data_IF_542896867323
#
_entry.id   IF_542896867323
#
_cell.length_a   1.000
_cell.length_b   1.000
_cell.length_c   1.000
_cell.angle_alpha   90.00
_cell.angle_beta   90.00
_cell.angle_gamma   90.00
#
_symmetry.space_group_name_H-M   'P 1'
#
loop_
_entity.id
_entity.type
_entity.pdbx_description
1 polymer ?
#
# COMPACT_ATOMS: atom_id res chain seq x y z
N UNK A 1 -61.40 28.91 2.76
CA UNK A 1 -59.71 28.96 2.59
C UNK A 1 -58.88 29.08 3.93
N UNK A 2 -59.74 29.50 4.92
CA UNK A 2 -58.97 29.91 6.30
C UNK A 2 -58.58 28.48 6.77
N UNK A 3 -59.27 27.58 6.40
CA UNK A 3 -58.47 26.09 6.79
C UNK A 3 -57.04 25.88 6.87
N UNK A 4 -56.67 26.16 5.63
CA UNK A 4 -55.05 26.00 5.23
C UNK A 4 -53.99 27.03 5.47
N UNK A 5 -54.63 28.55 5.51
CA UNK A 5 -53.64 29.56 6.46
C UNK A 5 -53.95 29.08 7.96
N UNK A 6 -54.50 28.70 8.83
CA UNK A 6 -54.08 28.01 9.99
C UNK A 6 -52.68 27.11 10.18
N UNK A 7 -53.09 25.96 9.04
CA UNK A 7 -52.24 24.90 8.85
C UNK A 7 -50.34 25.52 8.89
N UNK A 8 -50.80 26.45 8.17
CA UNK A 8 -49.33 26.57 7.58
C UNK A 8 -48.94 27.78 8.73
N UNK A 9 -49.35 28.66 9.42
CA UNK A 9 -49.13 29.41 10.47
C UNK A 9 -48.93 28.42 11.57
N UNK A 10 -49.59 27.38 12.08
CA UNK A 10 -49.09 26.35 13.11
C UNK A 10 -47.74 25.79 12.97
N UNK A 11 -47.05 25.44 11.60
CA UNK A 11 -45.81 25.08 11.09
C UNK A 11 -44.60 26.36 11.43
N UNK A 12 -45.01 26.95 11.57
CA UNK A 12 -44.00 28.48 11.58
C UNK A 12 -43.74 28.43 12.77
N UNK A 13 -44.47 28.37 13.76
CA UNK A 13 -44.27 28.47 15.92
C UNK A 13 -43.64 27.75 16.32
N UNK A 14 -43.39 26.18 15.69
CA UNK A 14 -43.00 25.17 16.22
C UNK A 14 -41.71 25.02 15.86
N UNK A 15 -41.55 25.78 15.08
CA UNK A 15 -39.59 25.88 14.32
C UNK A 15 -38.87 27.27 15.35
N UNK A 16 -39.41 28.10 16.22
CA UNK A 16 -38.61 28.81 17.19
C UNK A 16 -39.14 28.62 18.47
N UNK A 17 -38.64 27.66 18.82
CA UNK A 17 -39.26 26.78 19.92
C UNK A 17 -38.01 26.43 20.54
N UNK A 18 -37.09 26.56 20.02
CA UNK A 18 -35.64 25.21 20.65
C UNK A 18 -34.74 26.26 20.13
N UNK A 19 -34.55 27.54 20.62
CA UNK A 19 -33.61 28.22 21.54
C UNK A 19 -33.29 27.00 22.81
N UNK A 20 -31.82 26.91 23.20
CA UNK A 20 -31.36 27.64 23.90
C UNK A 20 -31.01 27.82 24.97
N UNK A 21 -29.95 27.16 25.25
CA UNK A 21 -29.41 27.04 26.68
C UNK A 21 -27.61 26.61 26.46
N UNK A 22 -26.85 27.54 26.59
CA UNK A 22 -26.81 28.82 27.62
C UNK A 22 -25.88 29.36 26.79
N UNK A 23 -26.17 30.91 26.73
CA UNK A 23 -24.52 32.02 27.03
C UNK A 23 -23.96 31.92 28.43
N UNK A 24 -22.54 32.01 28.70
CA UNK A 24 -21.94 32.71 29.38
C UNK A 24 -20.15 33.15 28.48
N UNK A 25 -20.19 34.59 28.71
CA UNK A 25 -18.79 34.94 28.05
C UNK A 25 -16.98 34.94 28.13
N UNK A 26 -16.36 35.55 27.79
CA UNK A 26 -15.00 35.58 27.88
C UNK A 26 -13.96 34.23 28.28
N UNK A 27 -13.07 34.02 27.66
CA UNK A 27 -11.81 34.65 27.43
C UNK A 27 -10.77 35.03 25.91
N UNK A 28 -10.53 35.82 26.26
CA UNK A 28 -9.31 35.85 24.69
C UNK A 28 -8.54 34.87 24.64
N UNK A 29 -8.00 33.69 24.26
CA UNK A 29 -6.54 33.75 24.33
C UNK A 29 -6.62 32.62 22.73
N UNK A 30 -5.90 33.15 21.93
CA UNK A 30 -5.26 32.50 20.58
C UNK A 30 -5.82 31.72 19.52
N UNK A 31 -7.12 32.59 18.85
CA UNK A 31 -7.50 32.04 17.49
C UNK A 31 -6.95 32.15 16.65
N UNK A 32 -5.70 31.37 15.95
CA UNK A 32 -4.56 31.15 15.38
C UNK A 32 -4.06 29.99 15.23
N UNK A 33 -4.45 28.93 15.88
CA UNK A 33 -3.95 27.61 15.76
C UNK A 33 -4.91 26.10 15.58
N UNK A 34 -6.32 26.48 15.17
CA UNK A 34 -6.93 25.82 15.19
C UNK A 34 -7.55 24.79 13.82
N UNK A 35 -6.93 25.50 12.74
CA UNK A 35 -7.26 25.21 11.34
C UNK A 35 -6.52 23.91 10.76
N UNK A 36 -4.70 24.08 11.24
CA UNK A 36 -4.11 23.63 10.87
C UNK A 36 -4.14 21.77 11.83
N UNK A 37 -4.49 21.71 13.08
CA UNK A 37 -4.72 20.41 13.61
C UNK A 37 -6.14 20.09 13.18
N UNK A 38 -6.95 20.74 12.74
CA UNK A 38 -8.67 19.83 12.15
C UNK A 38 -8.69 19.14 11.08
N UNK A 39 -7.18 19.23 10.01
CA UNK A 39 -6.92 18.48 9.26
C UNK A 39 -6.08 17.49 9.47
N UNK A 40 -5.21 17.56 10.46
CA UNK A 40 -4.41 16.65 10.97
C UNK A 40 -5.23 15.52 11.83
N UNK A 41 -6.13 16.44 12.68
CA UNK A 41 -6.26 15.30 13.46
C UNK A 41 -7.66 14.24 12.51
N UNK A 42 -8.28 14.41 10.97
CA UNK A 42 -8.92 13.62 10.19
C UNK A 42 -7.88 13.41 9.64
N UNK A 43 -6.97 13.21 9.36
CA UNK A 43 -6.17 12.20 8.45
C UNK A 43 -5.99 11.29 9.48
N UNK A 44 -5.43 11.31 11.06
CA UNK A 44 -5.42 10.48 12.14
C UNK A 44 -6.65 9.77 11.65
N UNK A 45 -7.75 10.42 11.99
CA UNK A 45 -8.86 9.19 12.28
C UNK A 45 -9.15 8.44 11.12
N UNK A 46 -8.85 8.91 10.03
CA UNK A 46 -9.11 8.34 8.92
C UNK A 46 -8.07 7.05 8.40
N UNK A 47 -6.57 7.12 8.88
CA UNK A 47 -5.95 6.31 9.00
C UNK A 47 -6.23 5.06 10.00
N UNK A 48 -6.52 5.51 11.25
CA UNK A 48 -7.20 5.16 11.94
C UNK A 48 -8.42 3.91 11.89
N UNK A 49 -8.85 4.37 11.28
CA UNK A 49 -10.14 3.76 10.93
C UNK A 49 -10.30 2.82 9.43
N UNK A 50 -8.97 2.89 8.60
CA UNK A 50 -8.44 1.86 7.69
C UNK A 50 -8.00 0.61 8.46
N UNK A 51 -7.15 1.37 9.34
CA UNK A 51 -6.05 0.32 10.35
C UNK A 51 -7.41 -0.19 11.39
N UNK A 52 -8.03 -0.09 12.11
CA UNK A 52 -9.08 -0.84 12.73
C UNK A 52 -10.27 -1.26 12.63
N UNK A 53 -10.68 -0.85 11.31
CA UNK A 53 -12.16 -1.07 10.96
C UNK A 53 -13.06 -0.18 11.61
N UNK A 54 -12.86 0.57 12.81
CA UNK A 54 -13.56 1.94 13.38
C UNK A 54 -14.36 2.69 12.57
N UNK A 55 -15.69 3.23 12.99
CA UNK A 55 -16.03 4.46 12.12
C UNK A 55 -14.84 5.38 12.40
N UNK A 56 -15.14 6.44 11.41
CA UNK A 56 -13.91 7.95 11.26
C UNK A 56 -14.63 8.57 12.52
N UNK A 57 -16.37 8.67 12.21
CA UNK A 57 -17.10 9.71 13.20
C UNK A 57 -17.05 9.18 14.64
N UNK A 58 -17.02 7.92 14.83
CA UNK A 58 -16.60 7.34 16.56
C UNK A 58 -14.89 7.82 16.98
N UNK A 59 -13.99 7.82 16.23
CA UNK A 59 -12.99 8.11 16.32
C UNK A 59 -12.93 9.74 16.77
N UNK A 60 -13.30 10.23 16.02
CA UNK A 60 -13.44 12.02 15.92
C UNK A 60 -14.50 12.37 17.33
N UNK A 61 -14.78 11.70 17.73
CA UNK A 61 -16.26 11.58 18.66
C UNK A 61 -15.33 11.05 20.07
N UNK A 62 -14.41 10.28 20.42
CA UNK A 62 -13.28 9.87 21.37
C UNK A 62 -12.43 11.15 21.29
N UNK A 63 -12.24 11.76 20.08
CA UNK A 63 -11.00 12.60 20.40
C UNK A 63 -11.77 13.68 20.95
N UNK A 64 -13.12 14.16 20.51
CA UNK A 64 -13.59 15.30 21.39
C UNK A 64 -13.98 15.00 22.19
N UNK A 65 -13.72 13.82 22.60
CA UNK A 65 -14.07 13.61 24.63
C UNK A 65 -12.98 13.52 25.46
N UNK A 66 -11.57 14.17 24.67
CA UNK A 66 -10.33 14.68 25.28
C UNK A 66 -9.49 13.25 25.76
N UNK A 67 -9.56 12.45 24.68
CA UNK A 67 -8.91 11.21 24.71
C UNK A 67 -7.70 11.61 23.57
N UNK A 68 -7.00 11.04 24.13
CA UNK A 68 -5.38 10.50 23.47
C UNK A 68 -5.30 9.86 22.24
N UNK A 69 -4.46 10.26 21.65
CA UNK A 69 -4.70 8.90 20.31
C UNK A 69 -4.12 7.73 20.48
N UNK A 70 -3.41 7.83 22.02
CA UNK A 70 -2.60 6.48 22.53
C UNK A 70 -4.13 5.96 23.00
N UNK A 71 -4.92 7.03 23.79
CA UNK A 71 -6.33 5.87 24.31
C UNK A 71 -6.98 5.14 23.70
N UNK A 72 -7.00 6.25 22.57
CA UNK A 72 -8.06 5.80 20.88
C UNK A 72 -7.45 4.56 20.65
N UNK A 73 -6.23 4.59 20.09
CA UNK A 73 -5.45 2.66 19.62
C UNK A 73 -5.61 2.17 20.38
N UNK A 74 -5.27 2.07 22.09
CA UNK A 74 -5.44 0.96 23.02
C UNK A 74 -7.23 0.87 23.60
N UNK A 75 -7.85 1.67 22.56
CA UNK A 75 -9.34 0.80 22.86
C UNK A 75 -9.68 0.30 21.67
N UNK A 76 -8.95 0.66 20.51
CA UNK A 76 -8.91 0.25 19.56
C UNK A 76 -8.88 -0.96 19.17
N UNK A 77 -7.13 -1.69 19.67
CA UNK A 77 -6.98 -2.63 19.89
C UNK A 77 -7.31 -3.83 20.91
N UNK A 78 -8.19 -3.15 22.02
CA UNK A 78 -9.04 -3.97 22.84
C UNK A 78 -10.25 -4.01 22.50
N UNK A 79 -10.86 -3.48 21.25
CA UNK A 79 -12.17 -3.76 20.68
C UNK A 79 -11.62 -5.49 19.90
N UNK A 80 -10.68 -5.32 18.85
CA UNK A 80 -10.49 -6.66 18.89
C UNK A 80 -9.90 -7.54 19.23
N UNK A 81 -10.03 -7.94 20.32
CA UNK A 81 -9.95 -8.88 21.74
C UNK A 81 -11.38 -9.26 21.95
N UNK A 82 -12.40 -8.18 21.61
CA UNK A 82 -13.47 -8.12 22.42
C UNK A 82 -14.66 -7.81 21.74
N UNK A 83 -15.13 -8.55 20.95
CA UNK A 83 -16.57 -8.57 20.09
C UNK A 83 -17.12 -7.59 19.36
N UNK A 84 -16.87 -7.05 18.25
CA UNK A 84 -18.25 -6.78 17.36
C UNK A 84 -18.05 -6.91 15.94
N UNK A 85 -18.54 -8.23 15.38
CA UNK A 85 -19.33 -8.61 14.18
C UNK A 85 -18.61 -8.65 13.30
N UNK A 86 -17.73 -8.62 12.83
CA UNK A 86 -17.03 -9.69 11.77
C UNK A 86 -15.86 -10.60 12.42
N UNK A 87 -16.34 -12.15 11.87
CA UNK A 87 -15.77 -13.25 12.25
C UNK A 87 -14.40 -12.96 11.32
N UNK A 88 -13.21 -13.72 12.40
CA UNK A 88 -12.38 -14.01 11.25
C UNK A 88 -12.48 -14.03 9.78
N UNK A 89 -13.20 -15.49 9.73
CA UNK A 89 -14.18 -15.57 8.85
C UNK A 89 -14.80 -14.89 7.29
N UNK A 90 -15.56 -13.64 8.57
CA UNK A 90 -16.33 -12.49 7.43
C UNK A 90 -15.08 -11.67 6.96
N UNK A 91 -13.82 -11.36 7.95
CA UNK A 91 -13.22 -10.28 7.29
C UNK A 91 -12.64 -11.23 6.17
N UNK A 92 -12.16 -12.43 6.34
CA UNK A 92 -11.52 -12.94 5.18
C UNK A 92 -12.03 -13.10 4.11
N UNK A 93 -13.76 -13.01 4.40
CA UNK A 93 -14.47 -12.94 3.09
C UNK A 93 -14.60 -11.53 2.73
N UNK A 94 -14.78 -10.67 3.44
CA UNK A 94 -14.63 -9.66 2.40
C UNK A 94 -12.98 -8.88 1.81
N UNK A 95 -12.18 -9.33 2.77
CA UNK A 95 -10.99 -9.37 1.95
C UNK A 95 -10.90 -10.45 1.05
N UNK A 96 -11.55 -11.36 0.53
CA UNK A 96 -11.49 -11.79 -0.14
C UNK A 96 -12.55 -11.70 -1.44
N UNK A 97 -13.62 -10.58 -0.80
CA UNK A 97 -14.55 -10.20 -1.76
C UNK A 97 -14.02 -8.70 -2.39
N UNK A 98 -12.70 -8.06 -1.86
CA UNK A 98 -12.35 -7.00 -2.55
C UNK A 98 -11.53 -6.86 -3.75
N UNK A 99 -12.19 -6.33 -4.68
CA UNK A 99 -11.65 -6.36 -6.17
C UNK A 99 -12.02 -7.40 -6.78
N UNK A 100 -12.48 -7.81 -6.57
CA UNK A 100 -13.82 -9.42 -7.17
C UNK A 100 -15.25 -9.01 -7.24
N UNK A 101 -16.14 -8.77 -8.50
CA UNK A 101 -17.59 -8.75 -8.08
C UNK A 101 -18.11 -10.04 -7.49
N UNK A 102 -18.68 -9.94 -6.12
CA UNK A 102 -19.43 -10.95 -5.47
C UNK A 102 -20.47 -11.75 -6.63
N UNK A 103 -20.87 -11.56 -7.64
CA UNK A 103 -21.55 -12.34 -8.38
C UNK A 103 -20.49 -13.46 -9.13
N UNK A 104 -18.94 -12.75 -9.53
CA UNK A 104 -17.90 -13.74 -10.18
C UNK A 104 -17.57 -14.42 -8.90
N UNK A 105 -16.82 -14.24 -7.75
CA UNK A 105 -16.91 -15.48 -6.48
C UNK A 105 -17.99 -16.54 -6.45
N UNK A 106 -19.30 -15.56 -6.78
CA UNK A 106 -20.45 -16.49 -6.63
C UNK A 106 -20.62 -17.60 -7.81
N UNK A 107 -20.53 -17.13 -9.05
CA UNK A 107 -20.17 -17.95 -9.93
C UNK A 107 -19.20 -18.99 -9.89
N UNK A 108 -18.59 -19.03 -9.31
CA UNK A 108 -17.06 -20.05 -9.28
C UNK A 108 -17.55 -20.92 -8.10
N UNK A 109 -17.89 -20.45 -6.86
CA UNK A 109 -18.22 -21.30 -5.81
C UNK A 109 -19.63 -22.35 -6.46
N UNK A 110 -20.68 -21.71 -6.68
CA UNK A 110 -21.98 -22.75 -7.60
C UNK A 110 -21.31 -23.60 -8.62
N UNK A 111 -20.27 -23.23 -9.86
CA UNK A 111 -19.40 -24.08 -10.28
C UNK A 111 -18.79 -25.27 -9.54
N UNK A 112 -18.83 -25.29 -8.33
CA UNK A 112 -18.45 -26.13 -7.23
C UNK A 112 -16.67 -25.75 -7.07
N UNK A 113 -16.38 -24.84 -7.15
CA UNK A 113 -14.61 -24.78 -7.01
C UNK A 113 -14.60 -24.36 -5.42
N UNK A 114 -14.04 -24.72 -4.68
CA UNK A 114 -13.33 -24.69 -3.19
C UNK A 114 -12.98 -23.29 -3.02
N UNK A 115 -13.74 -22.01 -2.10
CA UNK A 115 -13.35 -20.85 -1.46
C UNK A 115 -12.29 -20.89 -1.57
N UNK A 116 -11.11 -21.32 -1.00
CA UNK A 116 -9.73 -21.59 -0.59
C UNK A 116 -9.21 -21.70 -1.93
N UNK A 117 -9.63 -22.10 -2.99
CA UNK A 117 -8.81 -21.97 -3.93
C UNK A 117 -9.46 -20.66 -5.12
N UNK A 118 -10.24 -20.32 -5.00
CA UNK A 118 -10.33 -18.74 -5.48
C UNK A 118 -9.65 -17.70 -4.48
N UNK A 119 -10.04 -18.03 -3.34
CA UNK A 119 -8.66 -16.99 -2.47
C UNK A 119 -7.34 -17.07 -2.73
N UNK A 120 -6.57 -18.01 -2.79
CA UNK A 120 -5.54 -18.23 -3.50
C UNK A 120 -5.43 -16.97 -4.49
N UNK A 121 -6.17 -18.22 -5.84
CA UNK A 121 -5.92 -17.71 -7.19
C UNK A 121 -5.80 -16.02 -6.55
N UNK A 122 -6.61 -15.52 -6.59
CA UNK A 122 -7.23 -13.87 -6.31
C UNK A 122 -6.00 -13.43 -5.89
N UNK A 123 -5.50 -13.49 -4.59
CA UNK A 123 -3.86 -13.22 -4.21
C UNK A 123 -3.10 -13.44 -4.92
N UNK A 124 -2.70 -14.79 -5.13
CA UNK A 124 -1.77 -14.67 -6.21
C UNK A 124 -1.54 -13.34 -7.84
N UNK A 125 -3.10 -13.46 -8.14
CA UNK A 125 -3.57 -12.41 -8.82
C UNK A 125 -2.64 -10.62 -8.96
N UNK A 126 -3.56 -10.68 -7.57
CA UNK A 126 -3.65 -9.06 -7.07
C UNK A 126 -1.63 -8.93 -6.75
N UNK A 127 -1.32 -10.30 -5.80
CA UNK A 127 0.31 -9.70 -5.88
C UNK A 127 1.12 -9.73 -7.14
N UNK A 128 0.78 -10.31 -8.24
CA UNK A 128 1.40 -9.97 -9.24
C UNK A 128 1.17 -9.05 -10.01
N UNK A 129 -0.47 -8.43 -10.11
CA UNK A 129 -0.28 -7.22 -10.91
C UNK A 129 -0.20 -5.76 -9.72
N UNK A 130 0.18 -5.47 -8.59
CA UNK A 130 0.69 -4.72 -8.02
C UNK A 130 2.01 -4.96 -8.15
N UNK A 131 2.99 -5.90 -8.24
CA UNK A 131 4.06 -5.79 -8.55
C UNK A 131 4.86 -5.33 -9.95
N UNK A 132 3.49 -5.57 -11.33
CA UNK A 132 3.81 -5.17 -12.44
C UNK A 132 3.86 -3.69 -12.01
N UNK A 133 2.69 -2.76 -11.79
CA UNK A 133 2.32 -1.74 -11.22
C UNK A 133 3.61 -0.99 -10.55
N UNK A 134 3.92 -1.51 -9.87
CA UNK A 134 5.06 -1.01 -8.68
C UNK A 134 7.01 -1.10 -9.77
N UNK A 135 6.66 -2.08 -10.56
CA UNK A 135 7.44 -1.77 -11.32
C UNK A 135 7.88 -0.95 -12.74
N UNK A 136 6.65 -0.80 -13.10
CA UNK A 136 6.55 0.14 -13.92
C UNK A 136 6.51 1.87 -13.55
N UNK A 137 5.92 2.13 -12.16
CA UNK A 137 6.15 3.44 -11.50
C UNK A 137 7.26 3.97 -11.36
N UNK A 138 8.06 2.77 -10.57
CA UNK A 138 9.43 3.11 -10.60
C UNK A 138 10.32 3.58 -11.37
N UNK A 139 9.87 3.30 -12.92
CA UNK A 139 10.52 4.13 -13.67
C UNK A 139 10.13 5.80 -13.90
N UNK A 140 9.05 6.18 -14.08
CA UNK A 140 8.55 7.72 -13.82
C UNK A 140 8.96 8.10 -12.91
N UNK A 141 9.96 7.58 -11.80
CA UNK A 141 10.15 8.66 -10.96
C UNK A 141 11.66 8.57 -10.91
N UNK A 142 12.43 8.27 -12.14
CA UNK A 142 13.82 7.69 -12.26
C UNK A 142 14.39 9.88 -12.55
N UNK A 143 15.17 10.53 -12.10
CA UNK A 143 15.52 11.78 -12.06
C UNK A 143 16.56 11.28 -13.21
N UNK A 144 16.57 11.71 -14.64
CA UNK A 144 17.39 11.61 -15.95
C UNK A 144 18.82 12.23 -15.33
N UNK A 145 19.36 10.95 -15.49
CA UNK A 145 21.19 11.01 -15.00
C UNK A 145 21.80 11.18 -16.23
N UNK A 146 22.69 12.50 -16.45
CA UNK A 146 23.49 12.22 -17.34
C UNK A 146 24.37 10.73 -17.88
N UNK A 147 24.01 10.51 -19.57
CA UNK A 147 24.33 9.36 -19.92
C UNK A 147 26.00 9.00 -20.15
N UNK A 148 26.69 8.57 -18.95
CA UNK A 148 28.01 7.89 -19.47
C UNK A 148 27.70 6.57 -19.82
N UNK A 149 28.45 6.53 -20.74
CA UNK A 149 28.59 5.73 -22.25
C UNK A 149 29.02 4.24 -21.60
N UNK A 150 28.29 3.32 -20.97
CA UNK A 150 28.52 2.10 -20.79
C UNK A 150 27.53 1.19 -20.85
N UNK A 151 27.68 0.06 -22.15
CA UNK A 151 27.33 -0.78 -23.13
C UNK A 151 26.44 -1.18 -22.05
N UNK A 152 25.11 -0.93 -22.33
CA UNK A 152 23.67 -1.62 -21.73
C UNK A 152 22.83 -1.06 -21.48
N UNK A 153 22.21 0.33 -21.73
CA UNK A 153 21.08 1.07 -22.33
C UNK A 153 20.02 0.39 -22.80
N UNK A 154 20.55 -0.03 -23.81
CA UNK A 154 19.60 -0.42 -24.94
C UNK A 154 18.44 -1.80 -24.45
N UNK A 155 19.29 -2.66 -23.29
CA UNK A 155 18.41 -4.12 -22.87
C UNK A 155 17.45 -3.62 -21.59
N UNK A 156 17.92 -3.06 -20.76
CA UNK A 156 16.58 -2.55 -19.77
C UNK A 156 15.72 -1.74 -20.12
N UNK A 157 15.85 -0.66 -21.38
CA UNK A 157 14.62 0.17 -21.95
C UNK A 157 13.58 -1.33 -22.96
N UNK A 158 14.23 -2.12 -23.39
CA UNK A 158 13.66 -3.24 -23.86
C UNK A 158 12.63 -4.12 -23.34
N UNK A 159 13.00 -4.49 -22.36
CA UNK A 159 12.79 -5.17 -21.21
C UNK A 159 11.22 -4.60 -19.92
N UNK A 160 11.38 -3.37 -20.23
CA UNK A 160 10.86 -2.91 -19.53
C UNK A 160 9.78 -2.14 -20.39
N UNK A 161 9.57 -2.57 -21.44
CA UNK A 161 7.98 -2.23 -22.92
C UNK A 161 7.25 -3.42 -22.46
N UNK A 162 7.71 -4.69 -21.94
CA UNK A 162 6.95 -5.64 -22.04
C UNK A 162 5.98 -5.73 -20.86
N UNK A 163 7.23 -5.59 -19.52
CA UNK A 163 6.64 -4.94 -18.37
C UNK A 163 5.03 -4.29 -17.98
N UNK A 164 5.61 -2.96 -18.90
CA UNK A 164 4.12 -2.29 -19.48
C UNK A 164 2.91 -2.70 -20.25
N UNK A 165 3.47 -3.36 -21.34
CA UNK A 165 2.63 -4.30 -22.09
C UNK A 165 1.73 -5.38 -21.34
N UNK A 166 2.59 -5.96 -20.19
CA UNK A 166 1.75 -7.05 -19.49
C UNK A 166 1.13 -6.60 -18.35
N UNK A 167 1.38 -5.18 -17.77
CA UNK A 167 0.34 -4.70 -16.74
C UNK A 167 -0.85 -3.83 -17.21
N UNK A 168 -0.43 -3.42 -18.49
CA UNK A 168 -1.73 -2.65 -19.49
C UNK A 168 -3.21 -3.57 -19.70
N UNK A 169 -2.25 -4.73 -19.82
CA UNK A 169 -3.34 -6.21 -20.47
C UNK A 169 -4.01 -7.05 -19.44
N UNK A 170 -3.33 -6.65 -17.97
CA UNK A 170 -3.87 -7.59 -17.49
C UNK A 170 -5.20 -7.53 -16.33
N UNK A 171 -6.00 -8.54 -16.91
CA UNK A 171 -7.20 -8.77 -16.11
C UNK A 171 -7.41 -9.50 -15.09
N UNK A 172 -7.55 -9.17 -14.30
CA UNK A 172 -7.70 -9.91 -12.95
C UNK A 172 -8.64 -11.10 -12.79
N UNK A 173 -9.65 -10.72 -13.51
CA UNK A 173 -11.12 -11.88 -13.13
C UNK A 173 -10.49 -12.87 -14.33
N UNK A 174 -9.92 -12.65 -15.41
CA UNK A 174 -9.78 -13.46 -16.09
C UNK A 174 -8.71 -14.75 -15.92
N UNK A 175 -7.44 -13.46 -14.96
CA UNK A 175 -6.27 -14.45 -14.50
C UNK A 175 -7.10 -15.50 -13.25
N UNK A 176 -7.87 -15.28 -12.64
CA UNK A 176 -8.23 -15.86 -11.48
C UNK A 176 -9.28 -16.82 -11.89
N UNK A 177 -10.35 -16.60 -12.79
CA UNK A 177 -10.92 -17.28 -13.35
C UNK A 177 -10.22 -18.79 -14.13
N UNK A 178 -8.71 -18.53 -14.69
CA UNK A 178 -7.88 -19.33 -15.44
C UNK A 178 -7.32 -20.61 -14.28
N UNK A 179 -6.48 -19.84 -13.64
CA UNK A 179 -6.25 -20.37 -12.31
C UNK A 179 -6.84 -21.20 -11.48
N UNK A 180 -8.11 -21.00 -11.44
CA UNK A 180 -8.66 -21.74 -10.89
C UNK A 180 -9.44 -22.98 -11.76
N UNK A 181 -9.82 -22.78 -12.98
CA UNK A 181 -10.56 -23.58 -14.04
C UNK A 181 -9.32 -24.94 -14.01
N UNK A 182 -8.26 -23.88 -14.66
CA UNK A 182 -6.70 -24.89 -15.45
C UNK A 182 -6.11 -25.39 -14.68
N UNK A 183 -5.69 -24.55 -13.21
CA UNK A 183 -4.75 -25.41 -12.10
C UNK A 183 -4.41 -27.03 -12.31
N UNK A 184 -5.53 -27.86 -12.64
CA UNK A 184 -5.50 -29.47 -12.76
C UNK A 184 -4.95 -29.71 -13.94
N UNK A 185 -4.87 -29.08 -14.80
CA UNK A 185 -4.32 -29.41 -16.27
C UNK A 185 -3.43 -28.81 -16.42
N UNK A 186 -3.00 -27.32 -15.94
CA UNK A 186 -1.20 -26.93 -15.68
C UNK A 186 -0.72 -27.91 -14.35
N UNK A 187 -1.02 -28.24 -13.61
CA UNK A 187 -0.30 -28.75 -12.26
C UNK A 187 -0.63 -28.10 -11.42
N UNK A 188 -0.53 -26.82 -10.97
CA UNK A 188 -0.08 -25.42 -9.95
C UNK A 188 -1.12 -24.30 -10.74
N UNK A 189 -1.33 -23.58 -9.89
CA UNK A 189 -2.34 -21.92 -10.29
C UNK A 189 -0.53 -21.28 -10.52
N UNK A 190 0.50 -21.29 -10.14
CA UNK A 190 1.65 -20.71 -10.86
C UNK A 190 2.03 -21.30 -11.92
N UNK A 191 2.01 -22.39 -12.60
CA UNK A 191 2.31 -22.65 -13.85
C UNK A 191 0.70 -22.15 -14.86
N UNK A 192 -0.46 -22.45 -14.64
CA UNK A 192 -1.64 -21.10 -15.08
C UNK A 192 -1.38 -19.70 -15.23
N UNK A 193 -0.83 -19.17 -13.96
CA UNK A 193 -0.39 -17.60 -14.12
C UNK A 193 1.06 -17.33 -15.24
N UNK A 194 1.97 -18.18 -15.56
CA UNK A 194 2.68 -18.48 -16.15
C UNK A 194 2.39 -18.39 -17.66
N UNK A 195 1.57 -19.53 -17.88
CA UNK A 195 1.04 -19.37 -19.51
C UNK A 195 0.22 -17.96 -19.60
N UNK A 196 -0.31 -17.38 -18.39
CA UNK A 196 -1.41 -16.04 -18.86
C UNK A 196 -0.46 -15.12 -19.29
N UNK A 197 0.64 -14.72 -17.99
CA UNK A 197 1.62 -14.11 -18.71
C UNK A 197 2.17 -14.13 -19.95
N UNK A 198 2.35 -15.15 -20.15
CA UNK A 198 2.99 -15.42 -21.84
C UNK A 198 2.38 -15.13 -22.99
N UNK A 199 1.09 -15.86 -22.78
CA UNK A 199 -0.30 -15.33 -23.53
C UNK A 199 -0.30 -13.98 -23.67
N UNK A 200 -0.55 -12.84 -22.69
CA UNK A 200 -0.08 -11.42 -22.75
C UNK A 200 0.80 -10.97 -23.50
N UNK A 201 2.27 -11.40 -23.12
CA UNK A 201 3.30 -10.88 -23.81
C UNK A 201 3.36 -11.37 -25.56
N UNK A 202 2.61 -12.54 -26.00
CA UNK A 202 2.69 -12.81 -27.22
C UNK A 202 1.58 -12.10 -28.22
N UNK A 203 0.30 -11.38 -27.03
CA UNK A 203 -0.91 -10.59 -28.09
C UNK A 203 -2.02 -12.14 -28.27
N UNK A 204 -2.00 -12.75 -27.15
CA UNK A 204 -2.60 -14.05 -27.78
C UNK A 204 -3.92 -13.51 -26.30
N UNK A 205 -5.08 -13.91 -27.23
CA UNK A 205 -6.18 -13.95 -26.11
C UNK A 205 -6.61 -15.27 -25.51
N UNK A 206 -5.99 -15.26 -23.86
CA UNK A 206 -5.94 -16.12 -23.31
C UNK A 206 -7.66 -16.73 -23.06
N UNK A 207 -9.00 -16.12 -23.53
CA UNK A 207 -9.61 -16.68 -23.16
C UNK A 207 -10.23 -18.02 -24.12
N UNK A 208 -9.60 -17.60 -25.68
CA UNK A 208 -9.61 -18.61 -26.19
C UNK A 208 -8.89 -20.13 -26.53
N UNK A 209 -8.75 -20.12 -24.95
CA UNK A 209 -8.40 -21.08 -24.22
C UNK A 209 -9.59 -22.28 -24.27
N UNK A 210 -10.51 -21.58 -23.68
CA UNK A 210 -11.47 -22.10 -22.83
C UNK A 210 -12.89 -22.56 -24.07
N UNK A 211 -12.60 -21.51 -25.01
CA UNK A 211 -13.54 -21.80 -26.53
C UNK A 211 -12.87 -23.06 -27.17
N UNK A 212 -11.58 -23.18 -27.91
CA UNK A 212 -11.16 -23.81 -28.70
C UNK A 212 -9.77 -23.99 -28.42
N UNK A 213 -9.62 -24.85 -27.55
CA UNK A 213 -7.77 -25.48 -27.37
C UNK A 213 -6.76 -25.63 -28.25
N UNK A 214 -7.36 -26.11 -29.00
CA UNK A 214 -6.59 -26.65 -29.83
C UNK A 214 -5.71 -25.77 -30.74
N UNK A 215 -6.81 -24.51 -31.42
CA UNK A 215 -6.59 -23.22 -31.66
C UNK A 215 -5.98 -22.41 -31.35
N UNK A 216 -5.71 -22.91 -29.75
CA UNK A 216 -4.98 -21.67 -28.68
C UNK A 216 -3.74 -22.30 -28.81
N UNK A 217 -3.52 -23.70 -28.72
CA UNK A 217 -2.35 -23.80 -29.11
C UNK A 217 -1.37 -23.68 -30.60
N UNK A 218 -2.41 -23.86 -31.52
CA UNK A 218 -1.69 -23.29 -32.68
C UNK A 218 -1.42 -21.94 -32.71
N UNK A 219 -2.41 -20.88 -32.28
CA UNK A 219 -2.03 -19.52 -32.60
C UNK A 219 -1.03 -19.41 -31.66
N UNK A 220 -0.98 -19.96 -30.57
CA UNK A 220 0.77 -19.83 -29.31
C UNK A 220 1.70 -20.47 -30.54
N UNK A 221 2.19 -21.43 -30.97
CA UNK A 221 3.06 -21.86 -31.93
C UNK A 221 3.58 -21.12 -33.02
N UNK A 222 2.30 -20.51 -33.83
CA UNK A 222 2.43 -19.50 -34.72
C UNK A 222 2.91 -18.29 -34.13
N UNK A 223 2.58 -17.65 -32.87
CA UNK A 223 3.18 -16.54 -32.57
C UNK A 223 4.55 -16.51 -31.27
N UNK A 224 5.03 -17.61 -31.57
CA UNK A 224 5.91 -18.14 -30.00
C UNK A 224 7.44 -18.02 -31.33
N UNK A 225 7.11 -18.13 -32.66
CA UNK A 225 8.00 -17.88 -33.57
C UNK A 225 9.29 -16.33 -33.12
N UNK A 226 10.33 -17.03 -32.74
CA UNK A 226 11.46 -16.32 -32.57
C UNK A 226 11.40 -15.78 -31.36
N UNK A 227 10.70 -16.23 -30.12
CA UNK A 227 10.33 -15.82 -28.80
C UNK A 227 12.09 -15.75 -28.14
N UNK A 228 13.30 -15.24 -27.67
CA UNK A 228 14.07 -16.03 -27.05
C UNK A 228 13.12 -16.46 -25.30
N UNK A 229 13.37 -17.72 -25.14
CA UNK A 229 12.68 -18.10 -23.57
C UNK A 229 13.45 -17.65 -22.41
N UNK A 230 14.86 -17.20 -22.85
CA UNK A 230 14.96 -16.35 -21.82
C UNK A 230 14.74 -14.85 -21.48
N UNK A 231 13.61 -14.51 -22.20
CA UNK A 231 13.06 -13.16 -22.30
C UNK A 231 11.60 -13.14 -22.02
N UNK A 232 11.09 -14.73 -21.44
CA UNK A 232 9.49 -14.71 -21.15
C UNK A 232 9.45 -14.11 -20.11
N UNK A 233 8.78 -12.96 -19.45
CA UNK A 233 8.38 -12.68 -18.38
C UNK A 233 7.29 -14.24 -17.53
N UNK A 234 8.09 -14.58 -16.71
CA UNK A 234 7.62 -15.59 -15.57
C UNK A 234 7.22 -14.39 -14.21
N UNK A 235 6.18 -15.29 -13.36
CA UNK A 235 6.08 -15.06 -12.05
C UNK A 235 8.12 -14.70 -11.40
N UNK A 236 9.00 -15.61 -11.34
CA UNK A 236 9.69 -15.65 -10.73
C UNK A 236 10.73 -14.44 -11.64
N UNK A 237 10.63 -13.68 -12.47
CA UNK A 237 11.08 -13.14 -13.69
C UNK A 237 10.70 -11.44 -12.73
N UNK A 238 9.32 -11.51 -12.16
CA UNK A 238 8.26 -10.36 -11.97
C UNK A 238 9.01 -9.85 -10.39
N UNK A 239 8.88 -10.97 -9.75
CA UNK A 239 9.91 -11.27 -8.08
C UNK A 239 11.21 -10.45 -8.18
N UNK A 240 11.65 -11.50 -9.06
CA UNK A 240 13.01 -10.62 -9.15
C UNK A 240 13.53 -9.13 -9.44
N UNK A 241 12.45 -8.69 -10.57
CA UNK A 241 12.81 -7.35 -10.58
C UNK A 241 11.76 -6.17 -10.01
N UNK A 242 11.00 -7.19 -9.09
CA UNK A 242 10.27 -6.46 -8.09
C UNK A 242 11.41 -5.96 -6.95
N UNK A 243 12.58 -7.41 -6.63
CA UNK A 243 13.76 -7.06 -5.83
C UNK A 243 14.39 -6.09 -5.95
N UNK A 244 15.12 -5.82 -7.34
CA UNK A 244 15.79 -5.21 -7.78
C UNK A 244 15.50 -3.57 -7.76
N UNK A 245 14.10 -3.53 -7.67
CA UNK A 245 13.53 -2.20 -7.91
C UNK A 245 13.48 -1.66 -5.99
N UNK A 246 13.39 -2.46 -5.53
CA UNK A 246 13.28 -2.47 -3.92
C UNK A 246 15.03 -1.73 -3.38
N UNK A 247 16.30 -2.45 -4.00
CA UNK A 247 17.26 -2.21 -3.72
C UNK A 247 18.08 -1.42 -4.56
N UNK A 248 17.25 -0.95 -5.23
CA UNK A 248 17.57 0.39 -6.93
C UNK A 248 17.39 1.74 -5.77
N UNK A 249 15.77 1.63 -5.14
CA UNK A 249 15.14 2.52 -4.28
C UNK A 249 16.15 2.93 -3.31
N UNK A 250 16.37 1.91 -2.58
CA UNK A 250 17.22 2.26 -1.29
C UNK A 250 18.62 2.65 -1.56
N UNK A 251 19.27 2.56 -2.54
CA UNK A 251 20.92 2.69 -3.02
C UNK A 251 20.54 4.39 -3.07
N UNK A 252 19.20 4.81 -4.13
CA UNK A 252 19.05 6.09 -4.39
C UNK A 252 19.08 7.18 -2.93
N UNK A 253 18.77 6.62 -2.22
CA UNK A 253 18.27 7.53 -0.76
C UNK A 253 19.03 7.87 -0.04
N UNK A 254 20.26 6.77 0.03
CA UNK A 254 21.76 6.38 0.82
C UNK A 254 22.94 7.46 0.11
N UNK A 255 22.88 7.75 -1.34
CA UNK A 255 23.76 8.59 -1.80
C UNK A 255 23.03 10.24 -1.86
N UNK A 256 22.49 10.42 -1.58
CA UNK A 256 22.08 12.20 -1.09
C UNK A 256 22.09 12.27 0.57
N UNK A 257 22.99 11.93 0.90
CA UNK A 257 23.72 11.60 2.44
C UNK A 257 25.03 12.01 2.59
N UNK A 258 25.83 11.98 1.15
CA UNK A 258 27.23 11.73 0.99
C UNK A 258 27.95 12.57 0.31
N UNK A 259 27.37 13.57 -0.16
CA UNK A 259 28.11 14.41 -1.49
C UNK A 259 28.13 15.70 -1.00
N UNK A 260 28.79 16.62 0.17
CA UNK A 260 28.88 18.02 0.45
C UNK A 260 30.40 17.91 0.68
N UNK A 261 31.33 17.50 0.06
CA UNK A 261 32.30 17.40 -0.18
C UNK A 261 32.44 19.23 -1.36
N UNK A 262 32.86 19.93 -0.34
CA UNK A 262 33.29 21.72 -0.70
C UNK A 262 34.39 21.91 -0.08
N UNK A 263 35.52 20.77 -0.40
CA UNK A 263 36.81 21.93 0.52
C UNK A 263 37.13 23.12 -0.23
N UNK A 264 36.12 24.05 0.09
CA UNK A 264 36.65 25.59 0.18
C UNK A 264 37.16 25.59 1.23
N UNK A 265 38.94 26.08 0.49
CA UNK A 265 40.16 26.39 1.47
C UNK A 265 39.79 27.82 2.65
N UNK A 266 40.21 27.80 3.53
CA UNK A 266 40.26 28.60 4.63
C UNK A 266 40.61 30.10 4.23
N UNK A 267 40.09 30.93 4.06
CA UNK A 267 40.95 32.32 5.15
C UNK A 267 40.29 32.55 5.89
N UNK A 268 41.80 32.99 6.72
CA UNK A 268 41.48 33.72 7.94
C UNK A 268 40.58 34.89 8.70
N UNK A 269 41.18 35.12 9.65
CA UNK A 269 40.15 35.23 11.02
C UNK A 269 39.82 37.12 10.54
N UNK A 270 38.28 37.11 10.83
CA UNK A 270 38.32 38.81 11.17
C UNK A 270 36.70 38.68 12.26
N UNK A 271 37.16 39.03 13.08
CA UNK A 271 35.84 39.62 14.07
C UNK A 271 34.81 39.80 13.30
N UNK A 272 33.45 39.20 13.91
CA UNK A 272 31.86 39.91 14.22
C UNK A 272 31.36 39.89 15.57
N UNK A 273 31.67 40.63 16.31
CA UNK A 273 30.73 40.75 18.03
C UNK A 273 29.14 40.98 17.50
N UNK A 274 28.77 39.96 18.06
CA UNK A 274 27.36 39.40 18.08
C UNK A 274 26.60 39.50 19.75
N UNK A 275 26.10 40.50 19.89
CA UNK A 275 25.82 40.12 21.79
C UNK A 275 24.67 39.56 21.89
N UNK A 276 25.10 38.06 22.08
CA UNK A 276 23.38 37.36 22.73
C UNK A 276 24.29 36.94 23.95
N UNK A 277 23.77 36.38 24.87
CA UNK A 277 24.03 35.97 26.47
C UNK A 277 24.40 34.52 25.86
N UNK A 278 25.41 34.02 26.65
CA UNK A 278 25.53 32.75 26.69
C UNK A 278 24.55 31.51 27.18
N UNK A 279 24.30 30.99 26.23
CA UNK A 279 23.53 29.57 27.08
C UNK A 279 24.18 28.49 27.29
N UNK A 280 23.66 28.07 28.56
CA UNK A 280 24.76 26.84 28.93
C UNK A 280 24.69 25.81 28.09
N UNK A 281 25.97 25.53 27.20
CA UNK A 281 25.73 24.40 26.67
C UNK A 281 25.40 23.09 27.72
N UNK A 282 23.80 22.37 26.93
CA UNK A 282 23.36 20.90 27.85
C UNK A 282 24.54 19.80 27.19
N UNK A 283 25.69 19.74 28.22
CA UNK A 283 26.21 18.52 28.25
C UNK A 283 25.58 17.07 27.98
N UNK A 284 24.86 16.77 26.91
CA UNK A 284 24.10 15.73 27.00
C UNK A 284 25.08 15.03 26.24
N UNK A 285 25.39 13.93 27.50
CA UNK A 285 25.96 12.80 26.82
C UNK A 285 25.37 11.87 25.32
N UNK A 286 26.54 12.07 24.21
CA UNK A 286 26.03 10.94 23.16
C UNK A 286 25.65 10.08 24.04
N UNK A 287 24.68 9.18 23.27
CA UNK A 287 23.94 8.19 23.80
C UNK A 287 24.23 7.71 22.71
N UNK A 288 25.43 7.03 22.39
CA UNK A 288 25.36 6.43 20.76
C UNK A 288 24.15 4.71 20.72
N UNK A 289 23.35 4.81 19.95
CA UNK A 289 22.41 3.42 20.40
C UNK A 289 23.66 2.15 20.18
N UNK A 290 23.36 1.16 20.96
CA UNK A 290 23.95 0.30 20.85
C UNK A 290 23.17 -0.47 19.62
N UNK A 291 24.25 -1.22 18.85
CA UNK A 291 23.95 -2.38 17.44
C UNK A 291 23.15 -3.51 17.83
N UNK A 292 21.90 -4.14 17.54
CA UNK A 292 20.98 -4.80 18.10
C UNK A 292 21.57 -5.84 17.51
N UNK A 293 22.31 -6.24 16.73
CA UNK A 293 23.23 -7.48 16.58
C UNK A 293 24.41 -7.87 17.73
N UNK A 294 24.70 -6.58 18.22
CA UNK A 294 25.59 -6.62 19.29
C UNK A 294 25.00 -7.53 20.41
N UNK A 295 23.73 -6.72 20.65
CA UNK A 295 22.69 -7.14 21.79
C UNK A 295 22.43 -8.40 22.35
N UNK A 296 21.77 -9.06 21.01
CA UNK A 296 21.05 -10.37 20.71
C UNK A 296 22.78 -11.35 20.74
N UNK A 297 24.07 -11.09 20.11
CA UNK A 297 24.85 -11.55 20.19
C UNK A 297 25.43 -12.29 21.72
N UNK A 298 25.81 -10.77 22.74
CA UNK A 298 25.43 -11.03 24.22
C UNK A 298 24.99 -11.85 24.88
N UNK A 299 22.90 -12.07 24.74
CA UNK A 299 22.34 -12.58 24.85
C UNK A 299 22.42 -14.01 24.81
N UNK A 300 22.69 -14.05 23.70
CA UNK A 300 22.86 -15.61 23.25
C UNK A 300 24.10 -16.26 23.88
N UNK A 301 25.06 -15.68 23.95
CA UNK A 301 26.48 -15.85 24.82
C UNK A 301 26.18 -16.28 26.43
N UNK A 302 25.52 -15.31 26.70
CA UNK A 302 24.96 -15.58 28.22
C UNK A 302 24.13 -16.59 28.72
N UNK A 303 23.95 -17.32 27.53
CA UNK A 303 22.66 -18.33 27.80
C UNK A 303 23.41 -20.10 27.23
N UNK A 304 24.67 -19.72 27.05
CA UNK A 304 25.19 -20.96 26.75
C UNK A 304 25.75 -21.80 28.08
N UNK A 305 25.09 -23.01 28.21
CA UNK A 305 25.12 -23.59 29.66
C UNK A 305 26.47 -24.29 29.82
N UNK A 306 27.63 -24.27 28.73
CA UNK A 306 28.96 -25.21 28.65
C UNK A 306 29.87 -24.17 28.60
N UNK A 307 29.83 -23.35 29.42
CA UNK A 307 30.84 -22.38 29.84
C UNK A 307 31.19 -22.32 31.51
N UNK A 308 30.94 -23.74 32.15
CA UNK A 308 31.99 -23.50 33.54
C UNK A 308 33.03 -24.78 33.78
#
# INVERSE_FOLDING_TARGET
MYKWIAICLGAVLVLQLTMGIGFNPKSESNITASAENADDENRIAVELSNLSGASKDDILQWRSTGKSWNDIITLLSKRDDGLNGTTKAERSQLLADSGLDKEFIKNLTDAGYAQAEITDAKLLAERILFQLQEIVRSVDNRPEQPVVDLKDENQDSKDLSVYIKISDQFDLKTAVYAMVVLKKEFGSIDNVMNEYLFALQIGLNFEGYFTDKEKYYQDKEDKNIGINPDSIITIDKIENRMLETIQQGNALSQNDFTTSEDRAALPDESQVNNPLPDVPNPNAKDVNPENPTDAVMKEIQSIDPNRQ
#
